data_IF_742253670932
#
_entry.id   IF_742253670932
#
_cell.length_a   1.000
_cell.length_b   1.000
_cell.length_c   1.000
_cell.angle_alpha   90.00
_cell.angle_beta   90.00
_cell.angle_gamma   90.00
#
_symmetry.space_group_name_H-M   'P 1'
#
loop_
_entity.id
_entity.type
_entity.pdbx_description
1 polymer ?
#
# COMPACT_ATOMS: atom_id res chain seq x y z
N UNK A 1 49.35 19.28 8.56
CA UNK A 1 48.65 19.33 7.88
C UNK A 1 47.36 18.59 8.06
N UNK A 2 46.12 19.25 8.36
CA UNK A 2 45.12 18.31 9.31
C UNK A 2 44.32 17.90 7.70
N UNK A 3 43.85 16.64 7.89
CA UNK A 3 43.09 16.02 6.57
C UNK A 3 41.81 15.80 6.98
N UNK A 4 40.68 16.81 6.62
CA UNK A 4 39.75 16.33 7.04
C UNK A 4 38.77 15.80 6.32
N UNK A 5 38.54 14.73 7.32
CA UNK A 5 37.35 13.47 6.03
C UNK A 5 36.14 14.34 6.41
N UNK A 6 35.42 14.88 5.19
CA UNK A 6 34.10 14.62 5.22
C UNK A 6 33.71 13.59 4.69
N UNK A 7 33.06 12.59 5.65
CA UNK A 7 32.25 11.83 5.77
C UNK A 7 30.73 12.40 5.00
N UNK A 8 30.45 12.33 3.86
CA UNK A 8 29.57 12.48 3.26
C UNK A 8 28.37 11.08 3.73
N UNK A 9 27.49 12.28 4.67
CA UNK A 9 26.40 11.28 4.70
C UNK A 9 25.45 11.31 3.47
N UNK A 10 25.85 10.14 2.69
CA UNK A 10 24.89 10.18 1.62
C UNK A 10 23.48 9.15 2.16
N UNK A 11 22.39 10.07 1.98
CA UNK A 11 20.74 10.12 3.05
C UNK A 11 20.67 9.16 1.27
N UNK A 12 19.76 8.01 1.61
CA UNK A 12 19.47 7.03 1.03
C UNK A 12 18.08 7.34 0.57
N UNK A 13 17.75 8.91 -0.15
CA UNK A 13 16.25 9.21 -0.82
C UNK A 13 16.38 8.42 -2.12
N UNK A 14 15.54 7.52 -2.03
CA UNK A 14 15.17 6.71 -3.18
C UNK A 14 14.32 7.66 -3.98
N UNK A 15 14.86 7.78 -5.37
CA UNK A 15 14.56 9.37 -6.02
C UNK A 15 13.37 8.94 -6.56
N UNK A 16 12.33 8.27 -5.90
CA UNK A 16 10.96 7.88 -6.44
C UNK A 16 10.36 7.12 -5.86
N UNK A 17 8.89 7.74 -5.28
CA UNK A 17 7.79 7.98 -4.89
C UNK A 17 6.98 7.06 -5.43
N UNK A 18 6.78 5.78 -5.34
CA UNK A 18 5.94 4.41 -5.71
C UNK A 18 5.46 3.72 -4.28
N UNK A 19 4.31 3.36 -4.87
CA UNK A 19 3.59 1.82 -4.35
C UNK A 19 3.12 1.58 -5.23
N UNK A 20 2.89 0.00 -4.70
CA UNK A 20 2.10 -1.32 -5.99
C UNK A 20 1.56 -1.87 -5.05
N UNK A 21 0.34 -1.80 -5.58
CA UNK A 21 -0.99 -2.64 -4.91
C UNK A 21 -1.30 -3.50 -5.82
N UNK A 22 -1.47 -4.67 -5.04
CA UNK A 22 -2.35 -6.26 -6.38
C UNK A 22 -2.81 -6.21 -6.05
N UNK A 23 -3.77 -6.75 -6.16
CA UNK A 23 -5.70 -7.16 -6.31
C UNK A 23 -5.88 -8.93 -6.89
N UNK A 24 -5.74 -9.67 -6.25
CA UNK A 24 -6.03 -11.09 -6.36
C UNK A 24 -7.05 -11.38 -6.18
N UNK A 25 -8.00 -12.09 -7.06
CA UNK A 25 -9.61 -12.75 -6.81
C UNK A 25 -9.22 -14.09 -7.06
N UNK A 26 -9.32 -15.21 -5.81
CA UNK A 26 -8.94 -16.59 -5.81
C UNK A 26 -10.26 -17.20 -6.23
N UNK A 27 -10.16 -17.72 -7.29
CA UNK A 27 -11.92 -18.33 -7.67
C UNK A 27 -12.22 -19.24 -7.18
N UNK A 28 -10.51 -20.39 -6.81
CA UNK A 28 -11.04 -21.36 -5.48
C UNK A 28 -11.27 -21.45 -4.06
N UNK A 29 -10.71 -20.24 -3.77
CA UNK A 29 -11.00 -19.96 -2.12
C UNK A 29 -11.94 -18.79 -2.31
N UNK A 30 -12.95 -18.54 -3.10
CA UNK A 30 -13.91 -17.52 -3.26
C UNK A 30 -13.58 -16.03 -2.50
N UNK A 31 -11.37 -15.51 -2.59
CA UNK A 31 -11.85 -14.49 -1.73
C UNK A 31 -11.04 -13.52 -2.80
N UNK A 32 -10.75 -12.35 -2.59
CA UNK A 32 -9.93 -11.21 -2.66
C UNK A 32 -8.82 -11.19 -1.67
N UNK A 33 -7.45 -11.19 -2.39
CA UNK A 33 -6.42 -11.25 -1.63
C UNK A 33 -5.35 -9.83 -2.18
N UNK A 34 -5.42 -9.15 -0.93
CA UNK A 34 -4.80 -7.64 -1.61
C UNK A 34 -3.28 -7.25 -1.24
N UNK A 35 -2.41 -7.01 -1.48
CA UNK A 35 -1.03 -6.89 -1.06
C UNK A 35 -0.63 -5.39 -1.27
N UNK A 36 -0.05 -4.59 -0.33
CA UNK A 36 0.50 -3.24 -1.02
C UNK A 36 2.21 -2.95 -0.05
N UNK A 37 2.47 -2.82 -1.30
CA UNK A 37 4.10 -2.46 -1.36
C UNK A 37 4.25 -0.96 -1.12
N UNK A 38 4.91 -0.70 -0.27
CA UNK A 38 5.18 0.88 -0.18
C UNK A 38 6.58 0.69 0.88
N UNK A 39 7.38 2.03 0.61
CA UNK A 39 8.25 2.23 0.97
C UNK A 39 8.74 2.01 2.62
N UNK A 40 8.99 1.47 3.40
CA UNK A 40 8.49 1.71 5.03
C UNK A 40 9.12 3.53 5.52
N UNK A 41 10.06 3.75 5.26
CA UNK A 41 10.59 5.25 5.42
C UNK A 41 9.86 6.22 5.25
N UNK A 42 9.03 6.21 3.75
CA UNK A 42 7.65 7.02 3.62
C UNK A 42 6.33 6.90 4.30
N UNK A 43 6.11 5.80 4.49
CA UNK A 43 5.00 5.39 5.27
C UNK A 43 5.34 5.85 6.35
N UNK A 44 5.85 5.37 7.25
CA UNK A 44 6.76 5.28 8.63
C UNK A 44 6.45 7.57 8.76
N UNK A 45 6.95 8.52 7.98
CA UNK A 45 7.01 9.81 7.91
C UNK A 45 5.75 10.13 7.86
N UNK A 46 4.45 9.26 7.07
CA UNK A 46 2.86 9.75 6.85
C UNK A 46 2.38 9.56 8.11
N UNK A 47 2.49 8.45 8.51
CA UNK A 47 1.87 7.79 9.99
C UNK A 47 2.33 8.73 10.96
N UNK A 48 3.10 9.22 11.25
CA UNK A 48 4.13 10.09 12.52
C UNK A 48 3.41 11.09 12.57
N UNK A 49 3.19 11.77 10.82
CA UNK A 49 2.19 13.18 11.14
C UNK A 49 0.95 12.83 11.19
N UNK A 50 -0.01 12.29 11.18
CA UNK A 50 -1.14 11.81 11.05
C UNK A 50 -1.38 11.29 12.80
N UNK A 51 -0.66 10.64 13.72
CA UNK A 51 -0.88 9.93 15.17
C UNK A 51 0.16 11.02 15.66
N UNK A 52 0.64 11.89 15.05
CA UNK A 52 1.64 13.08 16.03
C UNK A 52 2.66 12.39 16.93
N UNK A 53 3.10 11.07 16.33
CA UNK A 53 3.94 10.17 17.44
C UNK A 53 5.02 9.23 16.73
N UNK A 54 6.16 9.21 16.73
CA UNK A 54 7.22 8.55 16.43
C UNK A 54 6.69 7.29 16.74
N UNK A 55 6.92 6.72 14.73
CA UNK A 55 6.68 5.29 14.40
C UNK A 55 7.97 4.70 14.09
N UNK A 56 8.18 3.33 14.59
CA UNK A 56 9.24 2.50 13.78
C UNK A 56 8.43 1.03 13.74
N UNK A 57 8.28 1.10 11.78
CA UNK A 57 7.06 -0.28 11.65
C UNK A 57 8.57 -1.43 11.20
N UNK A 58 9.56 -1.00 11.57
CA UNK A 58 10.84 -2.06 11.23
C UNK A 58 10.77 -2.62 12.42
N UNK A 59 10.57 -1.99 13.65
CA UNK A 59 11.25 -2.38 14.95
C UNK A 59 10.25 -1.63 15.97
N UNK A 60 8.77 -2.41 16.02
CA UNK A 60 7.47 -2.16 16.55
C UNK A 60 7.71 -1.80 17.94
N UNK A 61 7.72 -1.38 19.21
CA UNK A 61 7.65 -1.25 20.79
C UNK A 61 6.20 -1.95 20.88
N UNK A 62 5.45 -1.57 19.93
CA UNK A 62 3.83 -2.51 19.92
C UNK A 62 3.40 -3.02 19.03
N UNK A 63 3.96 -3.81 18.46
CA UNK A 63 3.26 -4.56 17.37
C UNK A 63 1.60 -4.85 17.22
N UNK A 64 0.82 -4.79 18.35
CA UNK A 64 -0.26 -4.55 18.34
C UNK A 64 -0.92 -3.51 18.01
N UNK A 65 -0.69 -2.16 18.08
CA UNK A 65 -1.04 -1.06 17.89
C UNK A 65 -0.13 -1.03 16.50
N UNK A 66 0.96 -1.07 16.28
CA UNK A 66 1.97 -0.62 14.69
C UNK A 66 0.28 -1.07 13.87
N UNK A 67 0.08 -2.84 13.71
CA UNK A 67 -1.19 -3.64 13.01
C UNK A 67 -1.87 -2.65 13.06
N UNK A 68 -2.41 -1.90 14.21
CA UNK A 68 -4.09 -1.11 13.87
C UNK A 68 -3.85 -0.10 13.32
N UNK A 69 -2.75 0.79 13.38
CA UNK A 69 -2.19 2.12 12.66
C UNK A 69 -2.19 1.96 11.14
N UNK A 70 -1.57 0.74 10.97
CA UNK A 70 -1.38 0.30 9.20
C UNK A 70 -2.58 -0.06 8.55
N UNK A 71 -3.01 -0.72 9.13
CA UNK A 71 -4.70 -1.53 8.92
C UNK A 71 -5.48 0.03 8.75
N UNK A 72 -5.31 1.00 9.46
CA UNK A 72 -6.41 2.31 9.54
C UNK A 72 -5.85 2.81 8.33
N UNK A 73 -4.76 2.98 8.56
CA UNK A 73 -4.18 4.13 7.36
C UNK A 73 -4.71 3.58 5.57
N UNK A 74 -4.50 2.03 5.78
CA UNK A 74 -4.51 2.00 4.14
C UNK A 74 -5.98 1.63 3.79
N UNK A 75 -7.04 1.51 5.06
CA UNK A 75 -8.24 1.43 4.99
C UNK A 75 -9.33 2.50 5.00
N UNK A 76 -8.33 3.82 5.18
CA UNK A 76 -8.45 5.24 4.65
C UNK A 76 -8.06 5.90 3.49
N UNK A 77 -7.21 5.04 2.84
CA UNK A 77 -6.61 5.39 1.70
C UNK A 77 -6.56 4.30 0.24
N UNK A 78 -7.35 3.29 0.60
CA UNK A 78 -7.46 2.37 -0.47
C UNK A 78 -8.86 2.26 -0.33
N UNK A 79 -9.70 1.82 -1.05
CA UNK A 79 -11.20 1.67 -1.12
C UNK A 79 -11.36 0.39 -2.28
N UNK A 80 -11.48 -0.32 -2.28
CA UNK A 80 -11.92 -1.20 -3.10
C UNK A 80 -13.60 -1.93 -3.34
N UNK A 81 -14.06 -1.52 -4.78
CA UNK A 81 -15.38 -2.18 -4.98
C UNK A 81 -15.46 -3.18 -5.89
N UNK A 82 -16.45 -4.24 -6.08
CA UNK A 82 -16.29 -5.65 -6.93
C UNK A 82 -17.89 -5.34 -7.23
N UNK A 83 -18.23 -5.11 -8.61
CA UNK A 83 -19.42 -5.32 -8.90
C UNK A 83 -20.39 -3.98 -8.67
N UNK A 84 -19.40 -2.97 -8.13
CA UNK A 84 -20.15 -1.55 -7.44
C UNK A 84 -20.19 -1.34 -5.94
N UNK A 85 -20.30 -2.79 -5.45
CA UNK A 85 -20.36 -3.62 -3.66
C UNK A 85 -18.48 -3.15 -3.16
N UNK A 86 -18.41 -1.84 -2.31
CA UNK A 86 -17.92 -1.76 -1.57
C UNK A 86 -17.43 -3.19 -0.74
N UNK A 87 -15.71 -3.53 -0.59
CA UNK A 87 -15.30 -4.75 0.30
C UNK A 87 -14.79 -3.66 1.31
N UNK A 88 -14.99 -4.60 2.36
CA UNK A 88 -15.04 -4.43 3.82
C UNK A 88 -13.36 -5.53 3.88
N UNK A 89 -12.40 -4.26 3.89
CA UNK A 89 -10.92 -5.18 3.74
C UNK A 89 -10.59 -5.90 5.10
N UNK A 90 -10.61 -6.93 5.70
CA UNK A 90 -9.42 -7.61 6.21
C UNK A 90 -8.35 -7.50 6.72
N UNK A 91 -7.73 -6.87 7.71
CA UNK A 91 -6.36 -6.98 7.48
C UNK A 91 -5.60 -8.46 7.97
N UNK A 92 -4.50 -8.80 7.52
CA UNK A 92 -3.92 -9.97 7.44
C UNK A 92 -2.92 -10.33 8.54
N UNK A 93 -1.75 -8.98 7.99
CA UNK A 93 -0.66 -8.75 8.83
C UNK A 93 0.14 -8.01 7.87
N UNK A 94 1.47 -7.41 7.99
CA UNK A 94 2.91 -7.15 7.01
C UNK A 94 3.71 -8.05 8.21
N UNK A 95 4.52 -7.54 6.71
CA UNK A 95 6.54 -7.51 6.89
C UNK A 95 7.03 -6.75 6.18
N UNK A 96 8.30 -6.42 6.76
CA UNK A 96 9.54 -6.12 6.06
C UNK A 96 10.21 -6.83 4.97
N UNK A 97 10.17 -6.03 3.88
CA UNK A 97 11.00 -6.83 2.80
C UNK A 97 12.02 -6.21 2.35
N UNK A 98 13.29 -5.81 2.33
CA UNK A 98 14.33 -4.65 1.81
C UNK A 98 13.72 -3.64 2.64
N UNK A 99 13.22 -2.33 1.47
CA UNK A 99 13.20 -1.38 1.88
C UNK A 99 11.59 -1.26 2.08
N UNK A 100 10.77 -2.24 2.20
CA UNK A 100 9.47 -1.73 1.74
C UNK A 100 8.57 -2.59 2.97
N UNK A 101 7.58 -2.23 3.58
CA UNK A 101 6.73 -2.85 3.87
C UNK A 101 5.87 -3.32 3.05
N UNK A 102 5.40 -4.54 3.62
CA UNK A 102 4.20 -5.67 2.82
C UNK A 102 3.28 -5.88 3.78
N UNK A 103 1.51 -4.82 3.76
CA UNK A 103 0.93 -5.09 4.18
C UNK A 103 -0.15 -6.00 3.11
N UNK A 104 -0.83 -6.73 3.89
CA UNK A 104 -2.17 -7.91 3.34
C UNK A 104 -3.43 -7.61 4.14
N UNK A 105 -4.64 -8.06 2.79
CA UNK A 105 -5.46 -7.85 3.87
C UNK A 105 -6.43 -8.74 2.38
N UNK A 106 -7.28 -9.82 2.76
CA UNK A 106 -8.40 -10.72 2.09
C UNK A 106 -9.75 -10.28 3.12
N UNK A 107 -10.55 -11.09 1.80
CA UNK A 107 -12.12 -10.56 1.50
C UNK A 107 -12.68 -11.68 1.11
N UNK A 108 -13.34 -12.71 2.16
CA UNK A 108 -14.08 -13.86 1.54
C UNK A 108 -15.43 -13.99 1.15
N UNK A 109 -15.79 -14.57 0.77
CA UNK A 109 -17.15 -14.85 -0.53
C UNK A 109 -17.12 -14.37 -1.62
N UNK A 110 -15.91 -13.83 -2.00
CA UNK A 110 -16.66 -13.38 -3.08
C UNK A 110 -16.34 -14.46 -4.55
N UNK A 111 -17.52 -15.18 -5.04
CA UNK A 111 -17.52 -15.82 -6.00
C UNK A 111 -16.69 -15.88 -7.70
N UNK A 112 -17.27 -14.45 -7.82
CA UNK A 112 -16.99 -13.80 -9.32
C UNK A 112 -17.31 -12.52 -9.18
N UNK A 113 -16.29 -11.89 -10.06
CA UNK A 113 -16.05 -10.89 -10.12
C UNK A 113 -16.01 -10.14 -11.66
N UNK A 114 -16.74 -9.50 -12.28
CA UNK A 114 -16.95 -8.55 -13.35
C UNK A 114 -16.36 -7.54 -13.49
N UNK A 115 -16.06 -6.64 -12.35
CA UNK A 115 -15.01 -5.18 -12.62
C UNK A 115 -14.94 -5.41 -10.87
N UNK A 116 -13.70 -4.57 -11.03
CA UNK A 116 -13.09 -3.86 -9.89
C UNK A 116 -13.01 -2.56 -10.23
N UNK A 117 -14.08 -1.24 -9.41
CA UNK A 117 -13.09 0.22 -9.16
C UNK A 117 -12.36 0.22 -7.57
N UNK A 118 -11.50 0.46 -7.93
CA UNK A 118 -10.28 1.20 -7.06
C UNK A 118 -10.12 2.22 -6.55
N UNK A 119 -10.03 2.94 -5.71
CA UNK A 119 -9.68 4.06 -5.59
C UNK A 119 -8.05 3.87 -4.32
N UNK A 120 -7.13 4.85 -4.57
CA UNK A 120 -5.91 4.75 -3.92
C UNK A 120 -5.46 5.74 -4.05
N UNK A 121 -5.34 6.26 -3.17
CA UNK A 121 -4.55 8.39 -2.71
C UNK A 121 -3.18 7.79 -1.57
N UNK A 122 -3.10 6.27 -1.66
CA UNK A 122 -2.05 6.41 -1.22
C UNK A 122 -0.77 7.43 -0.80
N UNK A 123 0.07 7.82 0.47
CA UNK A 123 0.93 8.58 0.37
C UNK A 123 0.76 9.73 -0.73
N UNK A 124 -0.39 10.36 -1.13
CA UNK A 124 -0.75 11.37 -1.95
C UNK A 124 -0.97 12.74 -1.25
N UNK A 125 -1.46 12.64 0.29
CA UNK A 125 -0.83 14.00 1.22
C UNK A 125 0.13 14.10 0.80
N UNK A 126 1.27 13.70 1.19
CA UNK A 126 2.58 13.46 1.32
C UNK A 126 3.76 13.83 0.63
N UNK A 127 3.57 13.20 -0.56
CA UNK A 127 4.68 13.54 -1.44
C UNK A 127 3.88 13.55 -2.98
N UNK A 128 3.46 14.83 -3.45
CA UNK A 128 2.80 15.46 -4.74
C UNK A 128 2.95 14.29 -5.93
N UNK A 129 4.96 14.22 -6.03
CA UNK A 129 5.36 13.11 -6.93
C UNK A 129 4.88 11.32 -6.85
N UNK A 130 3.93 11.35 -6.28
CA UNK A 130 3.77 9.98 -5.95
C UNK A 130 2.72 9.05 -7.00
N UNK A 131 3.15 8.07 -7.06
CA UNK A 131 3.02 7.09 -8.24
C UNK A 131 2.30 5.97 -7.53
N UNK A 132 0.95 5.63 -7.58
CA UNK A 132 0.62 3.92 -6.93
C UNK A 132 0.09 2.80 -8.27
N UNK A 133 1.06 2.04 -8.50
CA UNK A 133 1.31 1.27 -9.13
C UNK A 133 -0.43 -0.20 -8.76
N UNK A 134 -1.03 -0.11 -9.62
CA UNK A 134 -2.35 -0.64 -9.61
C UNK A 134 -2.19 -2.62 -10.48
N UNK A 135 -2.27 -3.31 -9.83
CA UNK A 135 -2.35 -5.14 -10.94
C UNK A 135 -3.67 -5.81 -9.88
N UNK A 136 -4.27 -5.34 -10.82
CA UNK A 136 -5.64 -6.66 -10.42
C UNK A 136 -5.77 -7.79 -11.53
N UNK A 137 -5.61 -9.04 -11.12
CA UNK A 137 -5.80 -10.24 -11.39
C UNK A 137 -7.24 -11.28 -10.93
N UNK A 138 -7.65 -12.08 -12.53
CA UNK A 138 -8.89 -12.20 -12.34
C UNK A 138 -9.16 -13.48 -13.35
N UNK A 139 -9.00 -14.74 -13.44
CA UNK A 139 -9.26 -15.55 -13.97
C UNK A 139 -7.68 -15.66 -14.44
N UNK A 140 -7.16 -15.68 -14.10
CA UNK A 140 -5.37 -15.43 -14.46
C UNK A 140 -5.23 -14.54 -15.84
N UNK A 141 -6.00 -13.80 -15.91
CA UNK A 141 -5.94 -12.47 -16.56
C UNK A 141 -5.33 -11.22 -15.70
N UNK A 142 -4.30 -10.15 -15.87
CA UNK A 142 -4.17 -9.80 -14.91
C UNK A 142 -4.16 -8.16 -16.16
N UNK A 143 -4.78 -7.04 -15.59
CA UNK A 143 -4.86 -5.61 -15.64
C UNK A 143 -3.54 -4.43 -14.91
N UNK A 144 -3.22 -3.86 -15.11
CA UNK A 144 -2.29 -3.04 -14.53
C UNK A 144 -2.40 -1.35 -15.42
N UNK A 145 -2.57 -0.52 -14.23
CA UNK A 145 -2.04 0.97 -14.46
C UNK A 145 -1.40 1.38 -13.54
N UNK A 146 -1.25 3.13 -13.35
CA UNK A 146 -0.58 3.55 -12.60
C UNK A 146 -1.59 5.04 -12.37
N UNK A 147 -1.50 5.23 -11.48
CA UNK A 147 -2.39 6.49 -10.62
C UNK A 147 -1.12 7.57 -10.08
N UNK A 148 -1.12 8.73 -10.94
CA UNK A 148 -0.25 9.73 -10.76
C UNK A 148 -0.99 10.79 -9.81
N UNK A 149 -0.27 11.23 -8.95
CA UNK A 149 -1.08 12.30 -7.98
C UNK A 149 -1.43 13.40 -8.51
N UNK A 150 -2.60 14.02 -8.41
CA UNK A 150 -3.96 13.57 -7.41
C UNK A 150 -4.93 12.75 -8.32
N UNK A 151 -4.72 11.72 -9.63
CA UNK A 151 -5.43 10.94 -9.90
C UNK A 151 -5.40 9.78 -9.12
N UNK A 152 -6.41 9.49 -7.91
CA UNK A 152 -6.77 8.24 -7.25
C UNK A 152 -7.44 7.34 -8.07
N UNK A 153 -8.17 7.49 -8.67
CA UNK A 153 -9.27 6.15 -9.43
C UNK A 153 -9.02 5.60 -10.59
N UNK A 154 -9.20 4.00 -10.42
CA UNK A 154 -9.14 3.36 -11.77
C UNK A 154 -10.50 2.32 -11.40
N UNK A 155 -10.64 1.79 -12.73
CA UNK A 155 -12.05 0.75 -12.93
C UNK A 155 -11.05 -0.10 -13.62
N UNK A 156 -11.46 -1.73 -13.95
CA UNK A 156 -10.79 -3.02 -14.46
C UNK A 156 -12.04 -3.72 -14.68
N UNK A 157 -12.33 -3.72 -15.86
CA UNK A 157 -13.37 -5.07 -16.56
C UNK A 157 -12.71 -5.82 -16.67
N UNK A 158 -13.29 -7.51 -16.35
CA UNK A 158 -12.62 -8.98 -16.66
C UNK A 158 -13.95 -9.49 -17.47
#
# INVERSE_FOLDING_TARGET
MLKIFIISWLSFFHPFFVSVTTINHNAKNQSVEVSCRIFYDDLERTIEKQYKSPVDIVHPKDKAKMNQMLNDYIKKHLVIKVDSKALNLSYVGYEIQEDAAWIYFEVKGISKVKKFDVHDDILFSEHPEQINMLHVTVGGQRKSTKLDNPDSDAAFEF
#
